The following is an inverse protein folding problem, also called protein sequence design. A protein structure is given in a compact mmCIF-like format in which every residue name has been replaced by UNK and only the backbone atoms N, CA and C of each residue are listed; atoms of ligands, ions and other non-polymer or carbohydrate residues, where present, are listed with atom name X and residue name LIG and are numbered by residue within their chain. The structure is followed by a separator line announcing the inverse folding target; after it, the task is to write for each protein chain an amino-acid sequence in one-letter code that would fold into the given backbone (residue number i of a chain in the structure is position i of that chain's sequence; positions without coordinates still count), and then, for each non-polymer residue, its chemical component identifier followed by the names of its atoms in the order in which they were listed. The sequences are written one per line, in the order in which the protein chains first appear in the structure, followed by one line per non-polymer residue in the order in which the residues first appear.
data_IF_254162626584
#
_entry.id   IF_254162626584
#
_cell.length_a   1.000
_cell.length_b   1.000
_cell.length_c   1.000
_cell.angle_alpha   90.00
_cell.angle_beta   90.00
_cell.angle_gamma   90.00
#
_symmetry.space_group_name_H-M   'P 1'
#
loop_
_entity.id
_entity.type
_entity.pdbx_description
1 polymer ?
#
# COMPACT_ATOMS: atom_id res chain seq x y z
N UNK A 1 10.20 9.34 -14.41
CA UNK A 1 9.45 10.36 -13.67
C UNK A 1 8.42 10.15 -12.65
N UNK A 2 7.33 9.16 -12.93
CA UNK A 2 6.26 8.86 -12.20
C UNK A 2 6.57 7.51 -11.80
N UNK A 3 7.62 7.09 -12.07
CA UNK A 3 7.91 5.97 -10.77
C UNK A 3 8.70 6.36 -9.82
N UNK A 4 8.60 7.83 -9.37
CA UNK A 4 9.53 8.70 -8.67
C UNK A 4 8.42 8.97 -7.70
N UNK A 5 7.48 9.89 -8.76
CA UNK A 5 6.39 10.82 -7.84
C UNK A 5 5.54 9.86 -7.10
N UNK A 6 5.28 8.95 -7.73
CA UNK A 6 3.99 7.76 -7.26
C UNK A 6 4.63 7.50 -5.54
N UNK A 7 5.73 6.82 -5.11
CA UNK A 7 6.16 6.59 -4.03
C UNK A 7 6.68 7.75 -3.34
N UNK A 8 7.19 8.73 -2.95
CA UNK A 8 7.18 10.64 -3.13
C UNK A 8 5.59 10.71 -2.57
N UNK A 9 4.93 10.75 -3.11
CA UNK A 9 3.05 10.91 -2.78
C UNK A 9 3.18 10.50 -1.32
N UNK A 10 2.64 8.81 -1.70
CA UNK A 10 2.40 7.58 -0.44
C UNK A 10 2.94 8.02 0.52
N UNK A 11 4.45 8.14 0.70
CA UNK A 11 5.18 8.27 1.93
C UNK A 11 4.92 10.19 2.48
N UNK A 12 4.84 11.12 2.21
CA UNK A 12 4.45 12.19 2.87
C UNK A 12 3.09 12.33 3.13
N UNK A 13 2.17 11.66 2.46
CA UNK A 13 0.59 11.15 3.08
C UNK A 13 0.86 10.22 4.29
N UNK A 14 1.75 9.13 4.40
CA UNK A 14 2.26 8.37 5.71
C UNK A 14 2.85 9.42 6.28
N UNK A 15 3.89 10.22 6.92
CA UNK A 15 4.18 10.56 7.36
C UNK A 15 3.01 12.11 8.19
N UNK A 16 2.47 13.03 7.01
CA UNK A 16 1.57 13.39 7.51
C UNK A 16 0.18 11.89 8.84
N UNK A 17 -0.16 11.57 8.44
CA UNK A 17 -0.75 9.97 9.19
C UNK A 17 -0.41 10.02 10.68
N UNK A 18 0.85 10.09 10.73
CA UNK A 18 2.05 9.39 11.48
C UNK A 18 1.81 10.57 12.60
N UNK A 19 1.99 11.77 12.30
CA UNK A 19 2.00 13.30 12.54
C UNK A 19 0.94 13.60 13.35
N UNK A 20 -0.29 13.43 12.88
CA UNK A 20 -1.52 13.27 13.07
C UNK A 20 -2.02 12.27 14.19
N UNK A 21 -1.23 11.16 14.05
CA UNK A 21 -1.42 9.86 15.44
C UNK A 21 -0.78 10.67 16.78
N UNK A 22 0.37 10.96 16.70
CA UNK A 22 1.01 11.52 17.60
C UNK A 22 0.11 12.49 18.13
N UNK A 23 -0.30 13.56 17.17
CA UNK A 23 -1.29 14.56 18.12
C UNK A 23 -2.18 14.51 18.67
N UNK A 24 -3.13 13.45 18.44
CA UNK A 24 -4.20 12.96 19.13
C UNK A 24 -4.30 12.21 20.28
N UNK A 25 -2.88 11.13 20.31
CA UNK A 25 -2.84 10.10 21.26
C UNK A 25 -1.78 10.53 21.27
N UNK A 26 -1.37 11.60 22.57
CA UNK A 26 -0.75 11.92 23.35
C UNK A 26 0.14 10.90 24.57
N UNK A 27 0.55 9.82 24.00
CA UNK A 27 1.30 8.79 24.50
C UNK A 27 2.91 8.28 24.48
N UNK A 28 3.47 7.94 25.11
CA UNK A 28 4.88 7.78 25.29
C UNK A 28 5.01 6.44 24.12
N UNK A 29 4.42 5.26 24.80
CA UNK A 29 3.87 4.19 23.36
C UNK A 29 3.69 4.71 22.46
N UNK A 30 3.11 5.17 22.00
CA UNK A 30 2.42 5.72 20.76
C UNK A 30 3.55 7.09 19.60
N UNK A 31 4.17 7.53 20.64
CA UNK A 31 5.59 8.22 20.12
C UNK A 31 6.60 7.40 19.24
N UNK A 32 6.92 5.75 20.37
CA UNK A 32 7.54 5.03 19.74
C UNK A 32 7.13 4.66 18.52
N UNK A 33 6.02 3.61 18.84
CA UNK A 33 5.63 3.27 17.11
C UNK A 33 5.82 3.91 16.27
N UNK A 34 4.94 5.40 16.13
CA UNK A 34 4.91 6.52 15.23
C UNK A 34 6.63 6.56 14.73
N UNK A 35 7.31 6.61 15.69
CA UNK A 35 9.03 6.66 14.98
C UNK A 35 9.66 5.77 14.26
N UNK A 36 8.64 3.83 14.83
CA UNK A 36 9.44 3.10 14.33
C UNK A 36 9.04 3.18 12.86
N UNK A 37 7.56 3.31 12.92
CA UNK A 37 7.04 2.99 11.22
C UNK A 37 7.42 4.11 10.40
N UNK A 38 7.16 5.19 10.94
CA UNK A 38 7.89 6.88 10.49
C UNK A 38 9.67 6.11 9.83
N UNK A 39 10.44 5.61 10.54
CA UNK A 39 11.58 5.18 10.04
C UNK A 39 11.42 3.98 8.74
N UNK A 40 10.50 3.01 8.92
CA UNK A 40 10.06 1.94 8.00
C UNK A 40 10.06 2.73 6.86
N UNK A 41 8.91 3.64 6.45
CA UNK A 41 8.16 4.11 6.01
C UNK A 41 9.25 5.09 4.84
N UNK A 42 10.22 5.42 5.41
CA UNK A 42 10.95 6.48 4.93
C UNK A 42 12.09 5.16 4.30
N UNK A 43 12.73 4.27 4.89
CA UNK A 43 13.37 3.30 4.22
C UNK A 43 13.10 2.90 3.24
N UNK A 44 11.81 2.18 3.08
CA UNK A 44 10.83 1.53 1.88
C UNK A 44 10.94 3.05 0.90
N UNK A 45 10.99 4.20 1.32
CA UNK A 45 11.29 5.01 -0.04
C UNK A 45 12.47 5.31 -0.45
N UNK A 46 13.80 4.94 0.80
CA UNK A 46 14.77 5.21 -0.32
C UNK A 46 15.48 4.65 -1.12
N UNK A 47 14.71 2.75 -0.56
CA UNK A 47 14.54 1.60 -1.25
C UNK A 47 14.12 1.73 -2.96
N UNK A 48 12.86 1.95 -2.92
CA UNK A 48 12.44 2.10 -4.14
C UNK A 48 13.36 3.52 -4.99
N UNK A 49 13.63 4.49 -4.61
CA UNK A 49 14.11 5.26 -5.20
C UNK A 49 15.45 4.97 -5.98
N UNK A 50 16.29 4.32 -4.74
CA UNK A 50 17.61 3.84 -5.34
C UNK A 50 17.20 2.82 -6.39
N UNK A 51 16.85 2.00 -6.30
CA UNK A 51 16.53 0.43 -7.14
C UNK A 51 15.62 1.40 -8.34
N UNK A 52 14.79 2.37 -8.52
CA UNK A 52 14.24 2.70 -9.24
C UNK A 52 15.30 3.71 -10.58
N UNK A 53 16.24 4.30 -9.93
CA UNK A 53 17.37 4.73 -10.39
C UNK A 53 18.35 3.78 -11.26
N UNK A 54 18.57 2.02 -10.30
CA UNK A 54 19.76 1.44 -10.66
C UNK A 54 19.11 0.24 -11.58
N UNK A 55 17.86 0.37 -11.74
CA UNK A 55 16.99 -0.81 -12.42
C UNK A 55 17.96 -0.83 -13.62
N UNK A 56 18.13 -0.04 -14.43
CA UNK A 56 18.59 -0.09 -15.90
C UNK A 56 20.23 -0.14 -16.01
N UNK A 57 20.94 -0.61 -16.87
CA UNK A 57 22.24 -0.84 -17.43
C UNK A 57 22.22 -0.24 -18.68
N UNK A 58 23.03 0.04 -19.44
CA UNK A 58 23.69 1.68 -18.36
C UNK A 58 22.60 2.57 -17.72
N UNK A 59 22.87 3.37 -16.52
CA UNK A 59 21.88 4.30 -16.02
C UNK A 59 21.03 5.56 -17.03
N UNK A 60 22.10 5.27 -17.70
CA UNK A 60 21.40 6.56 -19.15
C UNK A 60 20.45 5.79 -19.73
N UNK A 61 20.06 4.82 -19.72
CA UNK A 61 19.02 3.68 -20.45
C UNK A 61 17.69 4.14 -19.71
N UNK A 62 17.68 4.58 -18.46
CA UNK A 62 16.61 4.52 -17.58
C UNK A 62 15.51 5.95 -18.18
N UNK A 63 16.24 6.92 -18.58
CA UNK A 63 15.78 7.91 -19.12
C UNK A 63 15.84 8.49 -20.42
N UNK A 64 16.83 7.71 -21.69
CA UNK A 64 16.91 7.78 -22.96
C UNK A 64 16.97 6.13 -23.63
N UNK A 65 15.73 5.85 -24.07
CA UNK A 65 15.23 4.52 -24.34
C UNK A 65 15.01 4.28 -26.04
N UNK A 66 15.74 5.65 -26.33
CA UNK A 66 15.20 5.87 -27.88
C UNK A 66 16.86 5.92 -29.10
N UNK A 67 18.00 6.02 -27.73
CA UNK A 67 19.08 6.52 -28.15
C UNK A 67 20.21 5.72 -28.08
N UNK A 68 19.98 4.99 -26.66
CA UNK A 68 20.77 3.92 -26.19
C UNK A 68 20.28 2.68 -25.84
N UNK A 69 20.74 1.34 -26.04
CA UNK A 69 20.81 0.61 -25.94
C UNK A 69 20.75 -0.25 -24.84
N UNK A 70 20.17 -0.77 -24.15
CA UNK A 70 20.52 -1.15 -22.57
C UNK A 70 19.15 -2.30 -22.42
N UNK A 71 19.54 -3.01 -20.75
CA UNK A 71 18.40 -3.88 -20.44
C UNK A 71 18.60 -3.72 -18.64
N UNK A 72 16.96 -3.81 -18.91
CA UNK A 72 16.61 -3.31 -17.45
C UNK A 72 16.26 -4.80 -16.87
N UNK A 73 16.09 -4.86 -15.53
CA UNK A 73 16.14 -6.15 -14.74
C UNK A 73 14.25 -6.06 -14.46
N UNK A 74 14.22 -7.16 -14.33
CA UNK A 74 12.67 -7.38 -14.52
C UNK A 74 11.91 -6.21 -13.35
N UNK A 75 11.14 -5.22 -14.35
CA UNK A 75 10.02 -4.38 -14.19
C UNK A 75 8.86 -5.13 -13.61
N UNK A 76 8.03 -6.03 -13.59
CA UNK A 76 7.24 -6.60 -13.14
C UNK A 76 7.43 -6.89 -11.72
N UNK A 77 8.23 -7.71 -11.21
CA UNK A 77 8.69 -8.05 -9.73
C UNK A 77 9.22 -6.96 -9.10
N UNK A 78 9.47 -5.50 -9.66
CA UNK A 78 9.89 -4.45 -9.36
C UNK A 78 8.10 -3.53 -8.24
N UNK A 79 7.77 -3.61 -9.78
CA UNK A 79 6.34 -2.88 -9.18
C UNK A 79 5.62 -3.60 -8.40
N UNK A 80 5.38 -4.87 -8.53
CA UNK A 80 4.59 -5.84 -7.43
C UNK A 80 5.21 -5.64 -6.33
N UNK A 81 6.74 -6.32 -5.97
CA UNK A 81 7.30 -6.09 -4.94
C UNK A 81 6.68 -4.60 -3.65
N UNK A 82 7.25 -3.64 -4.78
CA UNK A 82 7.26 -2.48 -4.14
C UNK A 82 5.31 -2.07 -3.70
N UNK A 83 4.63 -2.24 -4.45
CA UNK A 83 3.04 -2.07 -4.76
C UNK A 83 2.48 -2.96 -3.06
N UNK A 84 3.11 -4.14 -2.90
CA UNK A 84 3.08 -4.87 -1.53
C UNK A 84 3.72 -4.53 -0.54
N UNK A 85 4.27 -3.94 -0.30
CA UNK A 85 5.50 -3.31 0.78
C UNK A 85 4.60 -2.09 0.99
N UNK A 86 4.45 -1.44 0.16
CA UNK A 86 3.78 0.06 0.15
C UNK A 86 2.43 -0.01 1.36
N UNK A 87 1.27 -1.56 0.70
CA UNK A 87 0.43 -1.90 1.21
C UNK A 87 0.52 -2.54 2.56
N UNK A 88 1.32 -3.04 3.10
CA UNK A 88 2.11 -3.61 4.26
C UNK A 88 1.87 -2.43 5.42
N UNK A 89 3.03 -1.64 4.73
CA UNK A 89 3.10 -0.33 5.44
C UNK A 89 1.77 0.67 5.77
N UNK A 90 0.93 0.73 4.92
CA UNK A 90 -0.29 0.97 4.86
C UNK A 90 -1.13 0.45 6.06
N UNK A 91 -1.47 -0.48 5.92
CA UNK A 91 -1.76 -1.65 7.16
C UNK A 91 -1.22 -1.60 8.14
N UNK A 92 -0.10 -1.96 8.90
CA UNK A 92 0.74 -1.13 9.77
C UNK A 92 0.17 0.28 10.55
N UNK A 93 0.29 1.24 9.44
CA UNK A 93 -0.08 2.52 10.33
C UNK A 93 -1.34 2.73 10.72
N UNK A 94 -2.51 1.89 9.92
CA UNK A 94 -3.82 1.91 10.38
C UNK A 94 -4.15 1.11 11.52
N UNK A 95 -3.10 0.25 12.03
CA UNK A 95 -3.36 -0.65 12.76
C UNK A 95 -2.63 -0.19 14.34
N UNK A 96 -1.59 0.97 13.97
CA UNK A 96 -1.12 1.66 15.17
C UNK A 96 -2.03 1.97 16.50
N UNK A 97 -3.73 2.91 16.11
CA UNK A 97 -4.03 3.17 17.15
C UNK A 97 -4.75 2.20 17.66
N UNK A 98 -5.01 1.40 16.87
CA UNK A 98 -6.04 -0.35 17.40
C UNK A 98 -5.67 -0.95 18.68
N UNK A 99 -4.30 -1.32 19.47
CA UNK A 99 -3.70 -1.12 20.77
C UNK A 99 -4.53 -0.80 21.49
N UNK A 100 -4.11 0.91 21.34
CA UNK A 100 -4.25 1.83 22.42
C UNK A 100 -5.85 1.76 22.85
N UNK A 101 -7.22 2.46 21.67
CA UNK A 101 -8.49 1.95 21.63
C UNK A 101 -9.04 1.09 22.62
N UNK A 102 -7.95 -0.26 22.22
CA UNK A 102 -8.55 -1.57 23.03
C UNK A 102 -8.47 -1.32 24.52
N UNK A 103 -7.53 -0.66 25.27
CA UNK A 103 -7.59 -0.44 26.02
C UNK A 103 -8.02 0.43 27.05
N UNK A 104 -9.13 0.77 26.27
CA UNK A 104 -10.10 2.01 26.79
C UNK A 104 -11.53 1.29 26.47
N UNK A 105 -12.02 0.57 27.27
CA UNK A 105 -13.82 0.11 26.85
C UNK A 105 -14.63 0.48 25.81
N UNK A 106 -14.29 0.37 24.69
CA UNK A 106 -15.07 0.17 23.53
C UNK A 106 -15.77 -0.24 22.49
N UNK A 107 -17.08 -0.11 22.27
CA UNK A 107 -17.99 -1.70 21.78
C UNK A 107 -17.46 -2.24 20.67
N UNK A 108 -18.18 -3.53 20.40
CA UNK A 108 -18.42 -4.87 19.65
C UNK A 108 -18.16 -3.98 17.92
N UNK A 109 -18.22 -2.63 17.72
CA UNK A 109 -17.64 -2.48 16.38
C UNK A 109 -16.50 -2.49 15.55
N UNK A 110 -15.16 -2.27 16.98
CA UNK A 110 -14.13 -2.68 16.76
C UNK A 110 -13.52 -3.53 16.27
N UNK A 111 -14.03 -4.88 16.80
CA UNK A 111 -13.53 -5.88 16.83
C UNK A 111 -14.30 -6.49 15.13
N UNK A 112 -15.00 -5.96 14.94
CA UNK A 112 -15.03 -5.99 13.24
C UNK A 112 -13.97 -5.59 12.06
N UNK A 113 -13.56 -4.36 12.76
CA UNK A 113 -12.71 -3.85 11.44
C UNK A 113 -11.51 -4.70 11.50
N UNK A 114 -10.78 -4.88 12.93
CA UNK A 114 -9.45 -5.73 13.24
C UNK A 114 -9.97 -7.27 12.31
N UNK A 115 -11.01 -7.93 12.74
CA UNK A 115 -11.26 -8.93 11.55
C UNK A 115 -11.19 -8.64 10.30
N UNK A 116 -12.06 -7.87 9.74
CA UNK A 116 -12.01 -7.32 8.65
C UNK A 116 -10.52 -7.10 7.73
N UNK A 117 -9.92 -6.00 8.44
CA UNK A 117 -8.39 -5.70 7.95
C UNK A 117 -7.52 -7.23 7.95
N UNK A 118 -7.64 -8.07 8.84
CA UNK A 118 -7.27 -9.21 9.25
C UNK A 118 -7.20 -10.42 7.41
N UNK A 119 -8.23 -10.63 7.61
CA UNK A 119 -9.47 -10.83 6.49
C UNK A 119 -9.03 -10.70 5.10
N UNK A 120 -9.11 -9.22 4.83
CA UNK A 120 -9.01 -8.62 3.50
C UNK A 120 -6.73 -8.97 2.81
N UNK A 121 -5.49 -8.95 4.30
CA UNK A 121 -4.50 -9.25 4.08
C UNK A 121 -4.41 -10.45 4.00
N UNK A 122 -5.17 -11.58 4.62
CA UNK A 122 -4.99 -13.06 3.91
C UNK A 122 -5.29 -13.30 2.62
N UNK A 123 -6.69 -12.16 2.21
CA UNK A 123 -7.41 -12.54 0.75
C UNK A 123 -6.38 -12.14 -0.37
N UNK A 124 -5.60 -10.88 -0.30
CA UNK A 124 -4.35 -9.92 -1.01
C UNK A 124 -3.24 -11.09 -1.26
N UNK A 125 -2.92 -11.24 -0.03
CA UNK A 125 -1.85 -12.78 0.06
C UNK A 125 -2.09 -13.99 -1.06
N UNK A 126 -3.41 -14.19 -0.60
CA UNK A 126 -4.08 -15.31 -1.68
C UNK A 126 -4.11 -15.50 -3.27
N UNK A 127 -4.51 -14.31 -3.36
CA UNK A 127 -4.43 -13.46 -4.87
C UNK A 127 -3.67 -13.21 -5.50
N UNK A 128 -2.39 -13.08 -4.60
CA UNK A 128 -0.57 -12.84 -4.72
C UNK A 128 -0.06 -13.96 -5.14
N UNK A 129 -0.37 -15.03 -4.40
CA UNK A 129 0.10 -16.27 -4.44
C UNK A 129 -0.64 -17.37 -5.63
N UNK A 130 -1.80 -16.74 -5.83
CA UNK A 130 -2.41 -17.30 -7.29
C UNK A 130 -2.04 -17.13 -8.39
N UNK A 131 -1.66 -15.36 -8.72
CA UNK A 131 -1.30 -14.81 -9.37
C UNK A 131 0.18 -15.36 -10.04
N UNK A 132 1.10 -15.60 -9.22
CA UNK A 132 2.17 -16.20 -9.02
C UNK A 132 2.73 -17.89 -9.16
N UNK A 133 1.47 -17.96 -9.49
CA UNK A 133 1.12 -19.57 -10.15
C UNK A 133 0.64 -19.58 -11.04
N UNK A 134 -0.64 -18.88 -11.48
CA UNK A 134 -0.68 -18.57 -12.97
C UNK A 134 0.43 -18.27 -14.09
N UNK A 135 1.16 -16.90 -13.38
CA UNK A 135 2.44 -16.76 -14.32
C UNK A 135 3.20 -18.07 -14.59
N UNK A 136 3.52 -18.64 -13.50
CA UNK A 136 4.57 -20.16 -13.54
C UNK A 136 4.24 -20.89 -14.87
N UNK A 137 2.63 -20.94 -15.11
CA UNK A 137 1.54 -22.11 -16.17
C UNK A 137 1.53 -21.09 -17.49
N UNK A 138 1.82 -20.34 -17.45
CA UNK A 138 1.50 -19.32 -18.75
C UNK A 138 2.04 -20.34 -20.05
N UNK A 139 1.34 -20.99 -20.21
CA UNK A 139 1.04 -21.60 -22.07
C UNK A 139 0.91 -20.91 -22.74
N UNK A 140 2.22 -20.35 -23.35
CA UNK A 140 1.97 -19.51 -24.47
C UNK A 140 1.50 -19.76 -25.95
N UNK A 141 -0.17 -19.60 -25.55
CA UNK A 141 -1.50 -19.30 -26.58
C UNK A 141 -2.07 -18.07 -27.17
N UNK A 142 -1.91 -17.06 -25.67
CA UNK A 142 -2.75 -16.18 -25.78
C UNK A 142 -1.89 -14.85 -24.69
N UNK A 143 -1.01 -14.62 -25.36
CA UNK A 143 -0.30 -13.74 -24.38
C UNK A 143 -0.83 -12.20 -24.10
N UNK A 144 -1.47 -11.85 -25.02
CA UNK A 144 -2.32 -10.73 -25.01
C UNK A 144 -3.39 -10.41 -23.75
N UNK A 145 -4.16 -11.41 -24.09
CA UNK A 145 -5.30 -11.42 -22.90
C UNK A 145 -5.00 -11.87 -21.60
N UNK A 146 -4.39 -12.47 -21.16
CA UNK A 146 -4.05 -12.53 -20.14
C UNK A 146 -2.99 -11.98 -18.93
N UNK A 147 -2.59 -11.51 -19.89
CA UNK A 147 -1.34 -9.93 -19.50
C UNK A 147 -2.00 -8.41 -19.21
N UNK A 148 -3.64 -8.36 -19.91
CA UNK A 148 -4.18 -7.31 -19.83
C UNK A 148 -4.96 -7.59 -18.22
N UNK A 149 -5.54 -8.95 -18.34
CA UNK A 149 -6.09 -9.10 -16.89
C UNK A 149 -5.49 -9.06 -15.88
N UNK A 150 -4.50 -9.27 -16.16
CA UNK A 150 -3.37 -9.62 -14.87
C UNK A 150 -3.26 -7.95 -14.79
N UNK A 151 -2.48 -7.31 -15.58
CA UNK A 151 -2.39 -5.65 -15.41
C UNK A 151 -3.43 -4.80 -14.66
N UNK A 152 -4.70 -5.09 -15.08
CA UNK A 152 -5.85 -4.40 -14.65
C UNK A 152 -6.20 -5.34 -12.65
N UNK A 153 -5.86 -6.26 -12.72
CA UNK A 153 -6.17 -7.09 -10.97
C UNK A 153 -4.60 -6.80 -10.55
N UNK A 154 -3.48 -6.43 -11.34
CA UNK A 154 -2.59 -5.93 -10.03
C UNK A 154 -2.54 -4.42 -9.40
N UNK A 155 -3.22 -3.96 -10.58
CA UNK A 155 -3.56 -2.39 -10.17
C UNK A 155 -5.17 -2.32 -8.88
N UNK A 156 -6.16 -2.71 -9.44
CA UNK A 156 -6.78 -3.26 -8.74
C UNK A 156 -6.86 -3.83 -7.39
N UNK A 157 -6.36 -4.59 -6.86
CA UNK A 157 -5.88 -5.14 -5.92
C UNK A 157 -5.24 -3.96 -4.72
N UNK A 158 -4.25 -3.52 -5.10
CA UNK A 158 -3.93 -1.94 -4.17
C UNK A 158 -4.87 -1.10 -4.21
N UNK A 159 -5.03 -0.58 -4.85
CA UNK A 159 -6.44 0.24 -4.80
C UNK A 159 -7.27 -0.32 -3.57
N UNK A 160 -7.69 -0.84 -4.30
CA UNK A 160 -8.69 -1.74 -3.21
C UNK A 160 -8.30 -1.79 -1.97
N UNK A 161 -6.97 -2.54 -1.79
CA UNK A 161 -6.39 -2.64 -0.11
C UNK A 161 -5.95 -1.21 0.46
N UNK A 162 -6.30 -0.17 -0.35
CA UNK A 162 -6.02 0.93 0.22
C UNK A 162 -7.38 1.66 0.19
N UNK A 163 -8.44 1.65 -0.64
CA UNK A 163 -9.43 2.05 0.20
C UNK A 163 -9.99 0.94 1.25
N UNK A 164 -9.90 0.07 1.19
CA UNK A 164 -10.45 -1.11 2.67
C UNK A 164 -9.64 -0.87 3.86
N UNK A 165 -8.37 -0.24 3.80
CA UNK A 165 -7.88 0.04 4.94
C UNK A 165 -7.93 1.68 5.07
N UNK A 166 -8.39 2.31 4.67
CA UNK A 166 -8.97 3.66 5.05
C UNK A 166 -10.72 3.75 5.41
N UNK A 167 -11.44 2.83 4.97
CA UNK A 167 -12.31 2.39 5.46
C UNK A 167 -13.01 2.39 7.18
N UNK A 168 -12.13 1.83 8.04
CA UNK A 168 -11.69 2.18 9.54
C UNK A 168 -11.81 3.43 9.66
N UNK A 169 -11.18 4.36 8.83
CA UNK A 169 -11.04 5.80 9.40
C UNK A 169 -12.48 6.53 9.51
N UNK A 170 -13.20 6.08 8.07
CA UNK A 170 -14.40 6.99 7.84
C UNK A 170 -15.55 6.51 8.27
N UNK A 171 -15.76 5.47 9.52
CA UNK A 171 -16.87 4.87 10.29
C UNK A 171 -17.07 5.65 11.37
N UNK A 172 -16.01 6.47 11.82
CA UNK A 172 -16.49 7.54 12.86
C UNK A 172 -16.87 8.96 12.74
N UNK A 173 -16.70 9.08 11.27
CA UNK A 173 -17.24 10.00 10.51
C UNK A 173 -18.62 9.98 9.88
N UNK A 174 -19.02 8.70 9.53
CA UNK A 174 -20.20 8.39 9.16
C UNK A 174 -21.11 8.21 10.41
N UNK A 175 -20.89 7.80 11.95
CA UNK A 175 -22.11 7.83 12.46
C UNK A 175 -21.95 9.48 12.96
N UNK A 176 -21.14 10.65 12.71
CA UNK A 176 -21.58 11.82 13.34
C UNK A 176 -22.11 12.61 11.84
N UNK A 177 -22.10 11.87 10.75
CA UNK A 177 -23.39 12.87 9.34
C UNK A 177 -24.71 12.90 9.74
N UNK A 178 -24.86 14.14 10.50
CA UNK A 178 -26.63 13.69 10.28
C UNK A 178 -27.26 13.37 8.70
N UNK A 179 -28.32 12.47 9.08
CA UNK A 179 -29.12 11.73 8.00
C UNK A 179 -29.88 12.83 7.10
N UNK A 180 -29.68 14.22 7.20
CA UNK A 180 -30.67 15.58 6.52
C UNK A 180 -30.00 15.75 5.52
N UNK A 181 -28.83 15.10 4.88
CA UNK A 181 -27.65 15.31 3.58
C UNK A 181 -27.28 14.24 3.01
N UNK A 182 -28.17 13.70 3.34
CA UNK A 182 -28.50 12.67 1.88
C UNK A 182 -29.21 12.49 0.51
N UNK A 183 -30.66 13.54 1.33
CA UNK A 183 -31.46 13.61 0.43
C UNK A 183 -31.86 15.47 0.09
N UNK A 184 -30.97 15.46 -0.59
CA UNK A 184 -31.04 16.81 -1.86
C UNK A 184 -30.46 16.89 -2.81
#
# INVERSE_FOLDING_TARGET
VATLLWPTANTLVKISMLHLYKTIFRNKEMDHAVYIVGALTMSYWLATVITALTICRPFAYNWNKFTITGHCGDLVAYYLSTAMMNLLIDVVIVALPLPILWGLQMNIARNISLTFVFSLGALICGIFMLRCYAINNLKFTDVIYDVTLGMVATILEPVLGVINARLPLLQPVMSKIPESTMVS
#
